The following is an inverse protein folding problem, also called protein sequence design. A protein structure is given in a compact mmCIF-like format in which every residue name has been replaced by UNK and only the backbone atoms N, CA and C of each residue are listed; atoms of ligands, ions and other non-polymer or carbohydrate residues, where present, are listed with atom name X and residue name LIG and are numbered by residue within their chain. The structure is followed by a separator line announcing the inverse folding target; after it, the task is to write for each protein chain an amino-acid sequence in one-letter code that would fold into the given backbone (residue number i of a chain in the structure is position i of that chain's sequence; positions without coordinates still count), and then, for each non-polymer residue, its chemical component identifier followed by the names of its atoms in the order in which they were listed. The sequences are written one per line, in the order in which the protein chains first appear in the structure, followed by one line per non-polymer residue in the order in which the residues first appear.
data_IF_774226070068
#
_entry.id   IF_774226070068
#
_cell.length_a   1.000
_cell.length_b   1.000
_cell.length_c   1.000
_cell.angle_alpha   90.00
_cell.angle_beta   90.00
_cell.angle_gamma   90.00
#
_symmetry.space_group_name_H-M   'P 1'
#
loop_
_entity.id
_entity.type
_entity.pdbx_description
1 polymer ?
#
# COMPACT_ATOMS: atom_id res chain seq x y z
N UNK A 1 26.92 -31.67 -5.02
CA UNK A 1 27.23 -29.99 -5.33
C UNK A 1 25.66 -29.34 -5.43
N UNK A 2 25.22 -28.72 -5.19
CA UNK A 2 23.98 -28.03 -5.49
C UNK A 2 24.71 -26.68 -5.49
N UNK A 3 24.17 -26.08 -6.61
CA UNK A 3 24.85 -24.81 -7.31
C UNK A 3 23.60 -24.12 -6.34
N UNK A 4 24.53 -22.58 -5.92
CA UNK A 4 24.18 -21.24 -5.19
C UNK A 4 22.86 -21.14 -6.37
N UNK A 5 21.49 -20.68 -5.29
CA UNK A 5 20.21 -19.89 -5.93
C UNK A 5 20.45 -18.79 -5.96
N UNK A 6 20.15 -17.85 -6.63
CA UNK A 6 20.57 -16.69 -6.65
C UNK A 6 19.63 -15.59 -5.38
N UNK A 7 20.57 -14.55 -4.81
CA UNK A 7 19.89 -13.83 -3.69
C UNK A 7 18.89 -12.96 -4.57
N UNK A 8 17.79 -12.90 -4.45
CA UNK A 8 16.61 -11.76 -4.58
C UNK A 8 17.47 -10.33 -4.13
N UNK A 9 17.05 -9.99 -5.45
CA UNK A 9 17.83 -8.60 -5.08
C UNK A 9 16.71 -7.31 -4.42
N UNK A 10 16.87 -7.11 -2.90
CA UNK A 10 16.75 -6.28 -2.11
C UNK A 10 16.86 -4.76 -2.59
N UNK A 11 16.25 -4.21 -3.96
CA UNK A 11 15.91 -3.28 -4.31
C UNK A 11 15.83 -2.12 -3.23
N UNK A 12 16.59 -1.88 -2.26
CA UNK A 12 16.55 -0.14 -1.97
C UNK A 12 15.99 0.73 -2.60
N UNK A 13 14.63 0.81 -2.07
CA UNK A 13 14.14 2.03 -3.18
C UNK A 13 14.49 2.95 -2.00
N UNK A 14 15.22 4.17 -2.53
CA UNK A 14 15.73 5.27 -1.95
C UNK A 14 14.50 5.92 -1.84
N UNK A 15 14.39 6.28 -0.75
CA UNK A 15 13.37 7.24 0.05
C UNK A 15 12.95 8.92 -0.51
N UNK A 16 11.85 8.40 -1.55
CA UNK A 16 11.91 9.59 -2.28
C UNK A 16 11.46 10.62 -1.31
N UNK A 17 11.69 12.24 -0.82
CA UNK A 17 10.98 13.00 -0.39
C UNK A 17 10.17 13.64 -0.87
N UNK A 18 9.34 13.02 -0.75
CA UNK A 18 8.02 13.50 -1.86
C UNK A 18 7.10 14.61 -0.29
N UNK A 19 6.42 15.59 -1.33
CA UNK A 19 5.45 16.04 -0.59
C UNK A 19 5.22 15.42 0.83
N UNK A 20 5.41 15.95 1.99
CA UNK A 20 4.95 15.53 3.14
C UNK A 20 3.66 15.99 3.74
N UNK A 21 2.93 15.29 3.63
CA UNK A 21 1.21 15.47 4.31
C UNK A 21 0.66 14.76 5.30
N UNK A 22 0.79 15.83 6.16
CA UNK A 22 0.31 15.73 7.55
C UNK A 22 -0.59 14.45 7.50
N UNK A 23 -0.58 13.84 8.43
CA UNK A 23 -1.53 12.73 8.78
C UNK A 23 -2.46 12.81 10.31
N UNK A 24 -3.79 13.02 10.64
CA UNK A 24 -4.07 12.90 11.92
C UNK A 24 -4.74 11.56 12.55
N UNK A 25 -5.02 11.28 13.25
CA UNK A 25 -5.31 9.70 13.87
C UNK A 25 -6.55 9.46 13.66
N UNK A 26 -7.67 9.93 12.89
CA UNK A 26 -8.73 9.82 12.03
C UNK A 26 -9.74 8.85 13.10
N UNK A 27 -10.33 7.65 12.39
CA UNK A 27 -11.23 6.49 13.19
C UNK A 27 -11.22 5.08 12.52
N UNK A 28 -10.96 4.56 13.11
CA UNK A 28 -10.88 2.89 12.64
C UNK A 28 -12.07 2.55 12.23
N UNK A 29 -13.19 3.33 12.08
CA UNK A 29 -14.60 2.92 11.52
C UNK A 29 -15.05 4.21 10.65
N UNK A 30 -15.79 3.78 9.53
CA UNK A 30 -15.65 2.72 8.63
C UNK A 30 -14.13 2.28 8.23
N UNK A 31 -14.60 0.80 7.37
CA UNK A 31 -13.25 0.48 6.78
C UNK A 31 -13.62 1.11 5.47
N UNK A 32 -12.01 1.26 4.66
CA UNK A 32 -12.04 2.03 3.85
C UNK A 32 -12.06 3.39 3.34
N UNK A 33 -12.09 4.02 2.51
CA UNK A 33 -11.89 5.47 2.19
C UNK A 33 -13.30 6.20 2.94
N UNK A 34 -13.46 7.00 3.49
CA UNK A 34 -14.72 7.71 4.02
C UNK A 34 -14.47 8.82 3.61
N UNK A 35 -15.20 9.59 3.05
CA UNK A 35 -15.17 11.44 2.59
C UNK A 35 -15.47 12.16 4.21
N UNK A 36 -14.67 13.15 4.57
CA UNK A 36 -14.74 14.39 5.74
C UNK A 36 -15.18 15.55 5.05
N UNK A 37 -15.64 16.51 5.80
CA UNK A 37 -15.78 17.83 5.58
C UNK A 37 -14.27 18.17 5.04
N UNK A 38 -14.41 19.57 3.98
CA UNK A 38 -13.84 19.88 3.37
C UNK A 38 -12.72 19.39 2.54
N UNK A 39 -13.72 17.98 1.79
CA UNK A 39 -12.74 17.31 1.18
C UNK A 39 -11.50 16.63 1.29
N UNK A 40 -11.77 16.01 2.96
CA UNK A 40 -11.02 15.60 3.43
C UNK A 40 -11.31 14.00 2.90
N UNK A 41 -10.45 12.97 3.80
CA UNK A 41 -10.54 11.48 3.85
C UNK A 41 -10.27 10.88 5.32
N UNK A 42 -10.85 10.22 5.74
CA UNK A 42 -10.43 8.86 7.00
C UNK A 42 -10.32 7.84 5.80
N UNK A 43 -8.97 7.20 6.01
CA UNK A 43 -8.72 6.10 5.35
C UNK A 43 -8.49 5.14 6.53
N UNK A 44 -9.26 4.14 6.65
CA UNK A 44 -9.49 2.34 7.56
C UNK A 44 -9.00 1.75 6.78
N UNK A 45 -7.70 0.71 7.74
CA UNK A 45 -7.75 -1.03 6.62
C UNK A 45 -7.64 -1.36 7.93
N UNK A 46 -7.85 -2.93 7.62
CA UNK A 46 -7.88 -3.52 8.97
C UNK A 46 -6.77 -4.85 8.23
N UNK A 47 -5.36 -4.68 8.77
CA UNK A 47 -4.29 -5.69 8.99
C UNK A 47 -3.64 -5.75 9.81
N UNK A 48 -2.62 -7.00 9.90
CA UNK A 48 -2.24 -7.37 11.59
C UNK A 48 -0.55 -7.06 11.38
N UNK A 49 -0.63 -6.60 10.15
CA UNK A 49 0.86 -5.71 9.66
C UNK A 49 1.57 -5.09 11.08
N UNK A 50 2.69 -4.78 11.39
CA UNK A 50 3.22 -3.97 12.27
C UNK A 50 3.09 -2.59 11.97
N UNK A 51 4.21 -2.09 10.51
CA UNK A 51 3.88 -1.28 9.86
C UNK A 51 2.94 -0.99 8.85
N UNK A 52 2.43 -0.07 8.97
CA UNK A 52 1.80 0.35 7.64
C UNK A 52 2.18 1.78 6.70
N UNK A 53 2.13 2.47 5.48
CA UNK A 53 2.44 3.25 5.33
C UNK A 53 1.88 3.30 3.77
N UNK A 54 0.98 5.05 3.68
CA UNK A 54 -0.23 5.13 2.83
C UNK A 54 0.73 5.98 1.45
N UNK A 55 0.89 5.24 0.86
CA UNK A 55 1.52 6.19 -0.41
C UNK A 55 0.56 6.88 -1.35
N UNK A 56 0.83 7.60 -1.86
CA UNK A 56 -0.05 8.55 -2.65
C UNK A 56 0.66 8.50 -3.81
N UNK A 57 -0.30 8.57 -4.88
CA UNK A 57 0.36 9.72 -6.89
C UNK A 57 -0.34 10.08 -6.94
N UNK A 58 0.17 11.11 -7.73
CA UNK A 58 -0.49 11.92 -8.70
C UNK A 58 -0.67 11.06 -10.23
N UNK A 59 -1.53 11.20 -11.26
CA UNK A 59 -1.82 11.22 -12.29
C UNK A 59 -0.70 10.28 -12.89
N UNK A 60 0.74 11.35 -13.12
CA UNK A 60 1.74 11.05 -13.93
C UNK A 60 2.39 10.03 -13.00
N UNK A 61 2.95 10.52 -11.82
CA UNK A 61 3.73 9.59 -10.83
C UNK A 61 3.19 7.78 -10.71
N UNK A 62 1.76 7.76 -11.49
CA UNK A 62 0.80 6.60 -11.57
C UNK A 62 1.90 5.92 -12.80
N UNK A 63 1.18 6.96 -13.37
CA UNK A 63 2.14 6.08 -14.91
C UNK A 63 3.51 5.70 -15.04
N UNK A 64 4.46 6.57 -14.23
CA UNK A 64 5.20 6.11 -14.51
C UNK A 64 6.00 4.93 -13.19
N UNK A 65 4.75 4.57 -12.46
CA UNK A 65 4.63 3.90 -10.98
C UNK A 65 5.87 4.17 -10.02
N UNK A 66 5.67 5.33 -9.84
CA UNK A 66 6.30 6.15 -8.87
C UNK A 66 5.57 7.06 -7.70
N UNK A 67 6.00 6.71 -6.50
CA UNK A 67 5.37 7.49 -5.32
C UNK A 67 5.15 8.30 -5.32
N UNK A 68 4.03 9.86 -5.55
CA UNK A 68 4.25 11.00 -5.35
C UNK A 68 4.97 11.67 -3.96
N UNK A 69 4.43 10.82 -3.05
CA UNK A 69 4.03 11.01 -1.78
C UNK A 69 3.93 9.82 -0.56
N UNK A 70 4.45 9.73 0.38
CA UNK A 70 4.03 8.44 1.53
C UNK A 70 4.21 9.05 2.75
N UNK A 71 3.32 8.55 3.44
CA UNK A 71 3.14 8.89 5.26
C UNK A 71 3.39 7.74 5.53
N UNK A 72 4.15 6.98 6.61
CA UNK A 72 4.31 6.21 7.48
C UNK A 72 3.44 6.65 8.92
N UNK A 73 2.19 5.15 9.01
CA UNK A 73 1.38 5.48 9.91
C UNK A 73 2.05 5.17 11.49
N UNK A 74 1.92 6.52 12.37
CA UNK A 74 2.26 6.44 13.84
C UNK A 74 1.52 5.18 14.45
N UNK A 75 2.02 4.09 15.01
CA UNK A 75 1.44 2.59 15.66
C UNK A 75 0.56 3.47 16.81
N UNK A 76 0.75 4.19 17.42
CA UNK A 76 0.39 4.82 19.20
C UNK A 76 -0.90 5.77 18.57
N UNK A 77 -0.60 6.52 17.50
CA UNK A 77 -1.95 7.45 17.26
C UNK A 77 -3.16 6.69 16.35
N UNK A 78 -2.14 6.03 14.73
CA UNK A 78 -2.78 5.79 14.04
C UNK A 78 -3.53 4.45 13.87
N UNK A 79 -3.56 3.52 15.06
CA UNK A 79 -4.03 2.16 15.09
C UNK A 79 -4.59 1.96 16.02
N UNK A 80 -6.08 1.17 16.25
CA UNK A 80 -7.02 0.73 17.13
C UNK A 80 -6.95 -0.85 17.10
N UNK A 81 -6.51 -1.94 18.05
CA UNK A 81 -6.85 -3.17 17.59
C UNK A 81 -5.80 -3.64 16.03
N UNK A 82 -6.52 -4.35 15.49
CA UNK A 82 -5.69 -4.61 13.97
C UNK A 82 -5.84 -3.57 13.14
N UNK A 83 -6.59 -2.36 13.23
CA UNK A 83 -7.12 -1.68 12.13
C UNK A 83 -6.33 -0.23 12.26
N UNK A 84 -5.55 -0.28 11.16
CA UNK A 84 -4.94 0.86 10.64
C UNK A 84 -5.70 1.81 10.29
N UNK A 85 -5.55 3.33 10.87
CA UNK A 85 -6.42 4.49 10.41
C UNK A 85 -5.55 5.78 10.51
N UNK A 86 -6.08 6.61 9.12
CA UNK A 86 -5.66 8.38 9.51
C UNK A 86 -6.81 9.02 8.35
N UNK A 87 -6.72 9.89 9.22
CA UNK A 87 -7.38 11.85 8.43
C UNK A 87 -6.58 12.20 7.94
N UNK A 88 -6.93 12.24 6.35
CA UNK A 88 -6.18 13.54 5.44
C UNK A 88 -7.29 14.62 5.49
N UNK A 89 -6.11 15.69 5.31
CA UNK A 89 -6.64 17.19 4.97
C UNK A 89 -7.07 17.28 3.46
N UNK A 90 -8.12 17.73 3.25
CA UNK A 90 -8.31 17.76 1.63
C UNK A 90 -7.80 19.05 0.97
N UNK A 91 -7.49 20.08 1.41
CA UNK A 91 -6.62 20.97 1.07
C UNK A 91 -5.62 20.53 1.07
N UNK A 92 -4.43 19.84 2.06
CA UNK A 92 -3.45 19.62 1.42
C UNK A 92 -3.25 18.02 0.45
N UNK A 93 -4.23 17.54 0.21
CA UNK A 93 -4.55 17.03 -0.89
C UNK A 93 -4.31 17.05 -2.19
N UNK A 94 -5.26 18.06 -2.49
CA UNK A 94 -5.00 19.13 -3.58
C UNK A 94 -4.21 19.86 -3.74
N UNK A 95 -3.88 20.55 -2.87
CA UNK A 95 -2.49 21.29 -2.68
C UNK A 95 -1.03 20.51 -3.62
N UNK A 96 -1.02 18.79 -2.87
CA UNK A 96 -0.14 17.87 -3.70
C UNK A 96 -0.39 17.48 -4.60
N UNK A 97 -1.84 17.20 -5.27
CA UNK A 97 -2.09 17.00 -6.38
C UNK A 97 -2.55 15.22 -6.59
N UNK A 98 -2.49 14.64 -5.15
CA UNK A 98 -2.73 13.64 -4.95
C UNK A 98 -4.04 12.94 -5.11
N UNK A 99 -3.97 11.58 -6.17
CA UNK A 99 -5.22 11.44 -6.60
C UNK A 99 -5.64 9.75 -6.61
N UNK A 100 -4.74 9.44 -5.86
CA UNK A 100 -4.61 8.05 -5.66
C UNK A 100 -3.99 7.91 -4.73
N UNK A 101 -4.58 6.57 -3.82
CA UNK A 101 -3.45 5.99 -2.67
C UNK A 101 -3.34 4.62 -2.64
N UNK A 102 -2.52 3.92 -1.94
CA UNK A 102 -2.29 2.83 -1.47
C UNK A 102 -1.72 2.44 -0.56
N UNK A 103 -1.64 0.85 -0.20
CA UNK A 103 -0.99 1.28 0.88
C UNK A 103 0.06 -0.02 1.04
N UNK A 104 1.66 0.48 1.81
CA UNK A 104 2.80 -0.54 1.64
C UNK A 104 2.31 -1.36 2.92
N UNK A 105 2.27 -1.96 3.34
CA UNK A 105 2.28 -3.34 4.69
C UNK A 105 3.45 -3.61 4.70
N UNK A 106 3.88 -3.76 6.05
CA UNK A 106 5.61 -4.61 6.23
C UNK A 106 5.25 -5.52 7.48
N UNK A 107 5.99 -6.33 7.40
CA UNK A 107 6.10 -7.36 9.11
C UNK A 107 7.24 -7.46 9.23
N UNK A 108 7.68 -7.60 10.66
CA UNK A 108 8.97 -7.62 11.16
C UNK A 108 9.09 -9.85 10.96
N UNK A 109 7.78 -10.02 11.29
CA UNK A 109 7.76 -11.39 10.83
C UNK A 109 8.78 -12.41 10.01
N UNK A 110 9.86 -12.53 10.19
CA UNK A 110 10.33 -13.89 9.11
C UNK A 110 9.97 -14.55 8.27
N UNK A 111 10.39 -14.48 7.10
CA UNK A 111 9.88 -14.52 5.68
C UNK A 111 9.71 -16.30 5.84
N UNK A 112 9.82 -17.13 6.41
CA UNK A 112 9.72 -18.49 6.78
C UNK A 112 8.16 -19.39 7.62
N UNK A 113 8.03 -17.65 7.99
CA UNK A 113 6.45 -18.19 8.55
C UNK A 113 5.43 -17.56 8.09
N UNK A 114 6.08 -17.01 6.49
CA UNK A 114 4.71 -16.21 5.44
C UNK A 114 4.04 -17.66 4.67
N UNK A 115 3.04 -17.49 4.92
CA UNK A 115 2.30 -18.56 3.67
C UNK A 115 3.05 -18.73 2.50
N UNK A 116 3.05 -19.61 2.03
CA UNK A 116 3.81 -19.93 0.50
C UNK A 116 2.31 -19.36 -0.33
N UNK A 117 3.17 -18.16 -1.07
CA UNK A 117 1.98 -17.46 -2.47
C UNK A 117 1.48 -18.85 -3.11
N UNK A 118 0.27 -18.20 -3.20
CA UNK A 118 -0.94 -19.23 -3.63
C UNK A 118 -0.15 -19.54 -5.18
N UNK A 119 -0.90 -21.00 -5.77
CA UNK A 119 -0.33 -21.64 -6.72
C UNK A 119 -0.49 -20.53 -7.90
N UNK A 120 0.17 -20.26 -8.91
CA UNK A 120 -0.22 -19.53 -9.99
C UNK A 120 -1.78 -19.74 -11.00
N UNK A 121 -2.31 -19.21 -11.32
CA UNK A 121 -3.92 -19.81 -11.65
C UNK A 121 -3.59 -20.76 -12.95
N UNK A 122 -4.20 -22.12 -12.36
CA UNK A 122 -3.87 -23.11 -14.14
C UNK A 122 -3.73 -21.82 -15.85
N UNK A 123 -3.13 -22.29 -16.20
CA UNK A 123 -2.69 -21.63 -17.47
C UNK A 123 -4.44 -21.99 -17.97
N UNK A 124 -5.12 -21.19 -18.94
CA UNK A 124 -6.08 -21.72 -19.39
C UNK A 124 -5.21 -22.44 -21.40
N UNK A 125 -4.93 -23.40 -21.20
CA UNK A 125 -5.29 -23.78 -22.64
C UNK A 125 -6.39 -23.63 -23.60
N UNK A 126 -5.34 -22.77 -24.77
CA UNK A 126 -6.35 -22.29 -25.74
C UNK A 126 -7.00 -24.12 -26.01
N UNK A 127 -8.66 -24.31 -26.47
CA UNK A 127 -8.91 -24.95 -26.92
C UNK A 127 -8.48 -25.37 -28.20
N UNK A 128 -8.08 -26.86 -28.17
CA UNK A 128 -8.01 -27.46 -29.48
C UNK A 128 -8.19 -27.02 -31.11
N UNK A 129 -7.78 -26.67 -31.77
CA UNK A 129 -8.60 -26.44 -32.97
C UNK A 129 -9.18 -27.44 -33.65
N UNK A 130 -10.22 -27.27 -33.98
CA UNK A 130 -11.25 -28.05 -34.64
C UNK A 130 -11.02 -28.14 -35.69
N UNK A 131 -10.50 -29.45 -35.91
CA UNK A 131 -10.38 -30.20 -37.74
C UNK A 131 -11.75 -30.08 -38.33
N UNK A 132 -11.90 -29.26 -39.37
CA UNK A 132 -12.66 -29.13 -40.23
C UNK A 132 -12.48 -30.14 -41.09
#
# INVERSE_FOLDING_TARGET
RVGPRAAAAATSRKKAAGPKVAVQPGSPAPLGPTPLPCAGVNLAVATPHERVTVVFYTRESLERQQAAGEVELDTEANRTGDVWHCALDGEALQRAGFLYYAYRCETDAPEDLLPPPPPPPPLLLPPPPLLL
#
